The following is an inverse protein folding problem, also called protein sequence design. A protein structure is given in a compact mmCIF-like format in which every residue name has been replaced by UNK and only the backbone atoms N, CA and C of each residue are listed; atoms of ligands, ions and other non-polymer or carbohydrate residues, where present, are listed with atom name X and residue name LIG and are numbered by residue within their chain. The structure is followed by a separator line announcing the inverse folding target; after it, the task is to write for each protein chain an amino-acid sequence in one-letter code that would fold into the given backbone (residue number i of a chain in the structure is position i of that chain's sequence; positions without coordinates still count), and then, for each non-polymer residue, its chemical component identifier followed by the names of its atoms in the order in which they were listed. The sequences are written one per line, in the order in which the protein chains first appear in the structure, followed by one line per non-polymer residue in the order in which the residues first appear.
data_IF_071098909024
#
_entry.id   IF_071098909024
#
_cell.length_a   1.000
_cell.length_b   1.000
_cell.length_c   1.000
_cell.angle_alpha   90.00
_cell.angle_beta   90.00
_cell.angle_gamma   90.00
#
_symmetry.space_group_name_H-M   'P 1'
#
loop_
_entity.id
_entity.type
_entity.pdbx_description
1 polymer ?
#
# COMPACT_ATOMS: atom_id res chain seq x y z
N UNK A 1 -10.64 -2.40 26.64
CA UNK A 1 -9.56 -1.83 27.17
C UNK A 1 -8.79 -0.10 26.41
N UNK A 2 -9.15 0.13 25.14
CA UNK A 2 -9.02 0.97 24.73
C UNK A 2 -9.64 2.41 24.25
N UNK A 3 -11.04 2.43 25.39
CA UNK A 3 -12.00 3.20 25.85
C UNK A 3 -11.05 4.40 26.76
N UNK A 4 -10.89 4.03 27.30
CA UNK A 4 -10.19 4.71 28.35
C UNK A 4 -9.07 6.33 27.89
N UNK A 5 -8.25 5.67 27.08
CA UNK A 5 -7.29 6.20 26.00
C UNK A 5 -7.93 7.16 25.19
N UNK A 6 -9.07 6.86 24.53
CA UNK A 6 -9.81 7.52 23.47
C UNK A 6 -10.29 8.74 24.21
N UNK A 7 -11.26 8.87 25.75
CA UNK A 7 -10.79 10.30 26.71
C UNK A 7 -9.73 11.23 26.95
N UNK A 8 -9.13 10.26 27.20
CA UNK A 8 -7.66 11.52 27.61
C UNK A 8 -7.32 12.02 26.13
N UNK A 9 -7.58 11.51 24.82
CA UNK A 9 -6.85 11.65 23.47
C UNK A 9 -7.95 12.92 22.79
N UNK A 10 -9.35 13.36 23.64
CA UNK A 10 -9.88 13.84 22.95
C UNK A 10 -10.67 13.31 21.61
N UNK A 11 -10.44 11.55 21.21
CA UNK A 11 -11.04 11.13 20.04
C UNK A 11 -12.35 10.94 20.09
N UNK A 12 -12.79 10.97 18.66
CA UNK A 12 -14.33 10.50 18.98
C UNK A 12 -14.77 8.90 18.60
N UNK A 13 -13.72 8.11 17.82
CA UNK A 13 -14.21 6.67 17.33
C UNK A 13 -12.81 6.13 17.18
N UNK A 14 -12.90 4.61 17.17
CA UNK A 14 -11.83 3.43 16.75
C UNK A 14 -11.99 3.20 15.58
N UNK A 15 -11.59 3.14 14.80
CA UNK A 15 -12.09 2.39 13.48
C UNK A 15 -10.99 1.03 13.66
N UNK A 16 -11.63 -0.15 13.03
CA UNK A 16 -10.84 -1.07 12.77
C UNK A 16 -10.85 -2.02 11.57
N UNK A 17 -10.33 -2.13 10.63
CA UNK A 17 -10.55 -3.00 9.37
C UNK A 17 -9.97 -4.06 9.33
N UNK A 18 -10.21 -5.34 9.10
CA UNK A 18 -9.14 -6.49 8.85
C UNK A 18 -9.25 -6.95 7.34
N UNK A 19 -10.05 -6.50 6.84
CA UNK A 19 -10.06 -6.95 5.42
C UNK A 19 -9.29 -6.24 4.01
N UNK A 20 -8.02 -5.63 4.49
CA UNK A 20 -7.15 -4.50 3.81
C UNK A 20 -6.28 -5.07 3.56
N UNK A 21 -5.26 -4.72 2.62
CA UNK A 21 -3.68 -5.56 2.54
C UNK A 21 -2.87 -4.15 2.23
N UNK A 22 -1.40 -4.50 2.58
CA UNK A 22 -0.65 -3.21 2.02
C UNK A 22 0.12 -3.57 0.82
N UNK A 23 -0.23 -3.03 -0.17
CA UNK A 23 0.65 -3.18 -1.33
C UNK A 23 1.71 -2.03 -1.47
N UNK A 24 2.97 -2.46 -1.39
CA UNK A 24 4.48 -1.71 -1.34
C UNK A 24 5.53 -1.77 -3.17
N UNK A 25 5.82 -0.44 -3.41
CA UNK A 25 6.88 -0.93 -4.55
C UNK A 25 8.13 0.16 -3.36
N UNK A 26 9.23 -0.20 -3.69
CA UNK A 26 10.56 -0.31 -3.04
C UNK A 26 11.30 -0.10 -4.17
N UNK A 27 12.31 0.71 -4.07
CA UNK A 27 13.18 1.01 -4.88
C UNK A 27 14.12 2.42 -4.12
N UNK A 28 15.42 2.47 -4.40
CA UNK A 28 16.21 3.64 -3.92
C UNK A 28 16.44 4.34 -5.46
N UNK A 29 15.82 4.63 -6.40
CA UNK A 29 15.27 5.21 -7.24
C UNK A 29 14.32 5.97 -7.32
N UNK A 30 13.19 6.14 -6.26
CA UNK A 30 11.82 6.75 -6.85
C UNK A 30 12.37 8.34 -6.25
N UNK A 31 13.55 9.03 -5.57
CA UNK A 31 13.85 10.21 -5.91
C UNK A 31 14.38 10.73 -6.95
N UNK A 32 15.37 10.02 -7.63
CA UNK A 32 16.22 9.80 -9.20
C UNK A 32 14.76 10.07 -10.29
N UNK A 33 13.92 8.89 -10.35
CA UNK A 33 12.66 8.73 -10.90
C UNK A 33 11.41 9.52 -10.99
N UNK A 34 11.28 10.63 -11.10
CA UNK A 34 9.61 11.38 -10.90
C UNK A 34 8.92 10.71 -11.67
N UNK A 35 7.71 10.36 -11.25
CA UNK A 35 6.75 9.88 -11.79
C UNK A 35 6.43 8.38 -11.86
N UNK A 36 7.32 7.69 -10.53
CA UNK A 36 7.40 6.03 -10.11
C UNK A 36 5.65 6.75 -9.72
N UNK A 37 5.44 7.24 -8.53
CA UNK A 37 4.36 6.97 -7.84
C UNK A 37 3.21 7.01 -8.52
N UNK A 38 2.90 7.94 -9.61
CA UNK A 38 1.56 8.20 -10.76
C UNK A 38 1.92 6.99 -11.30
N UNK A 39 2.98 6.40 -11.95
CA UNK A 39 3.10 4.81 -12.71
C UNK A 39 2.25 3.31 -11.66
N UNK A 40 2.63 3.52 -10.31
CA UNK A 40 1.75 2.86 -9.57
C UNK A 40 0.37 3.28 -9.87
N UNK A 41 -0.09 4.37 -9.15
CA UNK A 41 -1.21 4.94 -9.29
C UNK A 41 -2.16 4.58 -10.27
N UNK A 42 -1.54 4.43 -11.52
CA UNK A 42 -2.20 4.86 -12.75
C UNK A 42 -2.40 2.90 -13.02
N UNK A 43 -1.27 2.07 -12.61
CA UNK A 43 -1.77 0.62 -12.66
C UNK A 43 -2.48 0.13 -11.95
N UNK A 44 -3.07 0.54 -10.24
CA UNK A 44 -3.63 0.36 -9.56
C UNK A 44 -4.85 0.44 -10.28
N UNK A 45 -5.33 1.97 -10.77
CA UNK A 45 -6.97 2.51 -11.51
C UNK A 45 -7.10 2.01 -12.61
N UNK A 46 -5.85 1.38 -13.72
CA UNK A 46 -6.59 1.17 -14.90
C UNK A 46 -6.56 -0.54 -14.38
N UNK A 47 -6.46 -1.42 -13.46
CA UNK A 47 -6.65 -2.57 -12.78
C UNK A 47 -8.02 -2.79 -12.35
N UNK A 48 -8.39 -1.56 -12.03
CA UNK A 48 -10.02 -1.41 -10.85
C UNK A 48 -9.51 -1.68 -9.37
N UNK A 49 -8.95 -1.17 -9.07
CA UNK A 49 -7.89 -1.72 -7.52
C UNK A 49 -8.32 -0.42 -6.82
N UNK A 50 -9.33 -0.06 -6.19
CA UNK A 50 -9.50 1.06 -4.96
C UNK A 50 -8.05 1.75 -4.24
N UNK A 51 -7.84 2.38 -4.17
CA UNK A 51 -6.67 3.22 -2.93
C UNK A 51 -7.34 3.74 -2.22
N UNK A 52 -7.26 3.21 -0.76
CA UNK A 52 -7.64 3.92 0.18
C UNK A 52 -6.89 4.46 1.44
N UNK A 53 -5.30 3.87 1.18
CA UNK A 53 -4.44 5.12 1.83
C UNK A 53 -3.35 4.50 0.66
N UNK A 54 -2.82 6.27 0.80
CA UNK A 54 -1.14 6.33 0.32
C UNK A 54 -0.03 6.22 1.60
N UNK A 55 0.86 5.95 1.50
CA UNK A 55 1.87 6.09 2.49
C UNK A 55 3.17 5.96 1.93
N UNK A 56 4.34 7.06 1.68
CA UNK A 56 5.30 7.31 0.76
C UNK A 56 7.06 7.99 1.92
N UNK A 57 7.57 6.84 1.12
CA UNK A 57 9.28 7.75 1.82
C UNK A 57 9.63 7.66 0.76
N UNK A 58 11.25 7.89 0.83
CA UNK A 58 12.29 7.98 -0.36
C UNK A 58 11.86 6.96 -1.07
N UNK A 59 12.13 6.09 -0.50
CA UNK A 59 12.40 4.32 -1.27
C UNK A 59 11.77 3.56 -1.51
N UNK A 60 10.42 4.08 -0.95
CA UNK A 60 8.50 2.81 -0.74
C UNK A 60 7.62 4.13 -1.29
N UNK A 61 6.54 3.21 -1.89
CA UNK A 61 5.13 3.99 -1.85
C UNK A 61 4.44 2.77 -1.78
N UNK A 62 3.55 3.26 -0.80
CA UNK A 62 2.80 1.89 -0.59
C UNK A 62 1.56 2.25 -0.35
N UNK A 63 0.34 1.11 -0.91
CA UNK A 63 -1.10 2.02 -1.19
C UNK A 63 -1.95 0.39 -0.25
N UNK A 64 -2.85 1.27 0.43
CA UNK A 64 -3.87 0.18 1.34
C UNK A 64 -4.64 -0.49 0.28
N UNK A 65 -5.48 -1.10 -0.04
CA UNK A 65 -6.38 -1.59 -0.86
C UNK A 65 -6.77 -2.73 0.27
N UNK A 66 -8.13 -3.05 -0.65
CA UNK A 66 -9.07 -4.16 -0.20
C UNK A 66 -8.18 -5.58 -0.16
N UNK A 67 -8.40 -6.35 0.75
CA UNK A 67 -7.38 -7.83 0.75
C UNK A 67 -7.86 -8.34 -0.34
N UNK A 68 -8.81 -8.67 -1.15
CA UNK A 68 -9.71 -9.15 -1.87
C UNK A 68 -8.75 -8.45 -3.70
N UNK A 69 -8.45 -7.92 -3.12
CA UNK A 69 -7.89 -6.94 -4.40
C UNK A 69 -6.57 -7.34 -4.62
N UNK A 70 -5.64 -7.55 -3.68
CA UNK A 70 -4.12 -7.94 -2.93
C UNK A 70 -3.35 -8.36 -4.59
N UNK A 71 -4.30 -9.23 -5.23
CA UNK A 71 -3.27 -10.10 -5.77
C UNK A 71 -2.95 -9.51 -7.13
N UNK A 72 -4.51 -8.66 -7.56
CA UNK A 72 -4.71 -8.05 -9.03
C UNK A 72 -3.72 -6.87 -8.59
N UNK A 73 -4.06 -6.31 -7.55
CA UNK A 73 -3.02 -4.94 -7.11
C UNK A 73 -1.47 -5.06 -7.37
N UNK A 74 -1.33 -6.32 -6.90
CA UNK A 74 0.33 -7.13 -7.42
C UNK A 74 0.51 -7.63 -8.80
N UNK A 75 -0.29 -7.96 -9.24
CA UNK A 75 0.00 -8.25 -10.96
C UNK A 75 -0.12 -6.81 -11.40
N UNK A 76 -1.19 -5.77 -10.99
CA UNK A 76 -0.64 -4.39 -12.17
C UNK A 76 0.31 -3.71 -11.92
N UNK A 77 0.75 -3.76 -10.93
CA UNK A 77 2.13 -2.99 -10.66
C UNK A 77 3.39 -3.83 -11.08
N UNK A 78 3.46 -5.09 -10.87
CA UNK A 78 4.83 -6.15 -11.27
C UNK A 78 4.88 -5.77 -13.09
N UNK A 79 3.40 -5.51 -13.21
CA UNK A 79 3.23 -5.70 -15.11
C UNK A 79 3.68 -4.39 -15.80
N UNK A 80 3.27 -3.10 -14.67
CA UNK A 80 3.22 -2.33 -15.07
C UNK A 80 5.34 -1.42 -15.04
N UNK A 81 5.77 -1.95 -14.01
CA UNK A 81 7.08 -1.78 -13.74
C UNK A 81 8.38 -2.91 -14.44
N UNK A 82 7.78 -3.92 -15.02
CA UNK A 82 8.18 -5.14 -15.74
C UNK A 82 9.25 -5.98 -14.69
N UNK A 83 8.89 -6.27 -13.50
CA UNK A 83 9.39 -6.43 -12.28
C UNK A 83 9.73 -7.76 -12.46
N UNK A 84 11.10 -8.85 -12.73
CA UNK A 84 11.62 -9.64 -12.45
C UNK A 84 10.61 -10.91 -10.99
N UNK A 85 9.95 -11.88 -11.55
CA UNK A 85 9.07 -12.69 -10.56
C UNK A 85 9.77 -13.00 -9.46
N UNK A 86 11.17 -13.18 -8.69
CA UNK A 86 11.54 -13.25 -7.69
C UNK A 86 11.41 -11.73 -7.04
N UNK A 87 11.33 -10.69 -7.39
CA UNK A 87 11.05 -9.09 -7.05
C UNK A 87 9.52 -9.16 -5.93
N UNK A 88 8.84 -10.08 -6.19
CA UNK A 88 7.30 -9.95 -5.21
C UNK A 88 7.81 -10.72 -3.82
N UNK A 89 7.87 -10.25 -2.76
CA UNK A 89 8.14 -10.29 -1.29
C UNK A 89 7.03 -9.91 -0.61
N UNK A 90 6.38 -11.32 0.22
CA UNK A 90 5.64 -11.12 1.50
C UNK A 90 6.33 -10.30 2.27
N UNK A 91 5.92 -9.09 2.97
CA UNK A 91 6.07 -8.67 4.04
C UNK A 91 5.86 -9.60 5.02
N UNK A 92 6.59 -10.09 6.14
CA UNK A 92 6.11 -10.76 7.21
C UNK A 92 6.48 -9.67 8.48
N UNK A 93 5.18 -9.26 8.99
CA UNK A 93 5.15 -8.64 10.31
C UNK A 93 5.64 -9.47 10.94
N UNK A 94 6.58 -9.81 11.81
CA UNK A 94 6.87 -9.80 13.05
C UNK A 94 6.24 -9.70 14.03
N UNK A 95 5.06 -10.56 14.72
CA UNK A 95 4.32 -9.27 15.99
C UNK A 95 5.01 -9.37 16.71
#
# INVERSE_FOLDING_TARGET
ALKPILDDLGATDILYDAGIAKVSLIGAGMRSHPGVAADMFDALGEAGVNIEMISTSTIRVSCVVREADTERAVRAVHEKFKLPQDAIAREQHSS
#
